data_IF_936455934684
#
_entry.id   IF_936455934684
#
_cell.length_a   1.000
_cell.length_b   1.000
_cell.length_c   1.000
_cell.angle_alpha   90.00
_cell.angle_beta   90.00
_cell.angle_gamma   90.00
#
_symmetry.space_group_name_H-M   'P 1'
#
loop_
_entity.id
_entity.type
_entity.pdbx_description
1 polymer ?
#
# COMPACT_ATOMS: atom_id res chain seq x y z
N UNK A 1 -26.46 4.35 12.55
CA UNK A 1 -27.26 5.62 12.57
C UNK A 1 -26.62 6.62 13.93
N UNK A 2 -26.37 7.42 14.35
CA UNK A 2 -25.19 8.06 15.46
C UNK A 2 -25.57 9.47 15.51
N UNK A 3 -25.70 10.02 16.23
CA UNK A 3 -25.96 11.68 17.08
C UNK A 3 -24.53 11.92 16.89
N UNK A 4 -24.25 13.45 16.32
CA UNK A 4 -23.40 13.70 15.59
C UNK A 4 -22.12 14.34 17.03
N UNK A 5 -23.36 14.29 18.43
CA UNK A 5 -23.04 14.70 19.51
C UNK A 5 -21.56 13.70 19.90
N UNK A 6 -22.56 12.09 19.94
CA UNK A 6 -22.06 10.64 20.14
C UNK A 6 -20.39 10.64 19.05
N UNK A 7 -20.87 11.01 18.04
CA UNK A 7 -19.29 10.77 16.47
C UNK A 7 -18.41 12.11 17.52
N UNK A 8 -18.24 12.67 17.88
CA UNK A 8 -18.00 13.90 17.93
C UNK A 8 -16.90 13.06 19.46
N UNK A 9 -17.73 12.72 20.63
CA UNK A 9 -16.94 12.29 21.21
C UNK A 9 -15.96 10.97 21.14
N UNK A 10 -16.63 10.05 20.30
CA UNK A 10 -16.40 8.91 19.33
C UNK A 10 -14.19 9.61 18.87
N UNK A 11 -14.54 10.34 18.29
CA UNK A 11 -13.40 10.68 17.64
C UNK A 11 -12.59 11.63 18.58
N UNK A 12 -12.93 11.80 19.90
CA UNK A 12 -12.38 12.87 20.62
C UNK A 12 -12.72 14.39 20.02
N UNK A 13 -13.22 14.95 19.27
CA UNK A 13 -13.10 16.05 18.43
C UNK A 13 -14.47 16.79 19.30
N UNK A 14 -14.24 18.53 19.69
CA UNK A 14 -15.10 19.84 19.70
C UNK A 14 -16.58 19.69 18.91
N UNK A 15 -17.53 19.37 19.96
CA UNK A 15 -18.84 19.40 18.35
C UNK A 15 -18.67 21.06 18.78
N UNK A 16 -19.22 21.42 17.48
CA UNK A 16 -19.81 22.76 17.31
C UNK A 16 -21.09 22.88 16.37
N UNK A 17 -22.42 23.59 16.83
CA UNK A 17 -23.78 23.32 16.45
C UNK A 17 -24.39 22.59 16.95
N UNK A 18 -25.39 21.75 16.01
CA UNK A 18 -26.48 20.99 16.80
C UNK A 18 -25.84 19.77 16.85
N UNK A 19 -26.21 19.18 17.97
CA UNK A 19 -25.39 17.79 18.44
C UNK A 19 -26.35 16.68 18.27
N UNK A 20 -27.80 17.19 18.06
CA UNK A 20 -28.47 15.91 17.66
C UNK A 20 -28.79 15.37 16.40
N UNK A 21 -28.14 15.91 15.60
CA UNK A 21 -28.30 15.92 13.81
C UNK A 21 -27.80 14.10 14.25
N UNK A 22 -28.75 13.97 13.35
CA UNK A 22 -28.13 11.98 13.22
C UNK A 22 -27.47 11.81 11.52
N UNK A 23 -26.41 11.37 11.88
CA UNK A 23 -25.59 11.01 10.65
C UNK A 23 -25.23 9.30 10.48
N UNK A 24 -25.79 9.08 9.06
CA UNK A 24 -26.30 7.65 8.77
C UNK A 24 -25.29 6.92 7.93
N UNK A 25 -24.44 8.08 7.11
CA UNK A 25 -23.10 7.87 6.04
C UNK A 25 -21.84 9.00 5.93
N UNK A 26 -21.13 8.57 5.45
CA UNK A 26 -19.92 9.60 5.23
C UNK A 26 -20.27 9.65 3.51
N UNK A 27 -19.81 10.93 2.62
CA UNK A 27 -19.83 11.08 1.59
C UNK A 27 -19.16 12.42 1.28
N UNK A 28 -18.96 12.90 0.16
CA UNK A 28 -17.41 13.60 -0.44
C UNK A 28 -18.37 14.46 -0.61
N UNK A 29 -18.25 16.03 -0.22
CA UNK A 29 -18.43 17.11 0.31
C UNK A 29 -19.49 17.45 -1.02
N UNK A 30 -18.80 17.36 -1.94
CA UNK A 30 -20.52 17.93 -3.34
C UNK A 30 -21.69 16.93 -3.65
N UNK A 31 -21.18 15.56 -3.30
CA UNK A 31 -22.12 14.89 -3.59
C UNK A 31 -23.11 14.39 -2.19
N UNK A 32 -22.45 15.12 -1.38
CA UNK A 32 -23.18 15.04 -0.20
C UNK A 32 -24.73 14.67 0.26
N UNK A 33 -25.35 13.99 0.65
CA UNK A 33 -26.58 14.02 1.39
C UNK A 33 -26.83 14.62 2.60
N UNK A 34 -28.37 14.99 2.43
CA UNK A 34 -28.81 15.07 3.88
C UNK A 34 -28.30 13.86 4.91
N UNK A 35 -28.47 13.79 6.41
CA UNK A 35 -27.64 13.03 7.46
C UNK A 35 -26.61 12.29 6.90
N UNK A 36 -25.71 12.98 6.08
CA UNK A 36 -24.13 12.90 5.86
C UNK A 36 -23.13 13.84 6.49
N UNK A 37 -21.86 13.22 7.25
CA UNK A 37 -20.73 14.16 7.13
C UNK A 37 -19.78 14.12 6.57
N UNK A 38 -19.14 14.80 6.35
CA UNK A 38 -18.03 15.35 5.44
C UNK A 38 -16.85 15.75 5.87
N UNK A 39 -15.96 15.65 5.11
CA UNK A 39 -14.40 15.98 5.82
C UNK A 39 -14.18 16.91 4.61
N UNK A 40 -13.97 18.79 5.46
CA UNK A 40 -13.76 19.92 5.01
C UNK A 40 -12.10 20.45 5.33
N UNK A 41 -11.44 19.96 5.81
CA UNK A 41 -10.16 20.21 6.47
C UNK A 41 -9.29 20.68 5.59
N UNK A 42 -9.70 20.11 3.88
CA UNK A 42 -7.91 20.70 3.08
C UNK A 42 -8.52 21.94 2.44
N UNK A 43 -7.99 22.92 2.24
CA UNK A 43 -8.51 24.34 1.73
C UNK A 43 -9.41 24.82 0.01
N UNK A 44 -8.91 23.30 -0.81
CA UNK A 44 -9.97 23.41 -1.57
C UNK A 44 -11.10 23.08 -1.13
N UNK A 45 -12.08 22.19 -0.24
CA UNK A 45 -13.53 21.64 0.21
C UNK A 45 -13.92 22.82 1.13
N UNK A 46 -13.07 23.93 2.12
CA UNK A 46 -13.70 24.42 2.38
C UNK A 46 -14.36 25.70 2.27
N UNK A 47 -14.51 26.05 0.90
CA UNK A 47 -15.20 26.34 0.16
C UNK A 47 -16.54 25.97 -0.62
N UNK A 48 -16.68 24.78 -0.24
CA UNK A 48 -18.04 24.11 -0.44
C UNK A 48 -18.76 23.71 0.69
N UNK A 49 -17.89 24.18 1.75
CA UNK A 49 -19.38 23.93 2.99
C UNK A 49 -20.75 24.43 2.76
N UNK A 50 -20.52 26.03 2.58
CA UNK A 50 -21.49 26.53 2.36
C UNK A 50 -22.88 25.98 1.09
N UNK A 51 -22.32 25.33 0.08
CA UNK A 51 -23.08 24.89 -0.73
C UNK A 51 -23.43 23.53 -0.77
N UNK A 52 -22.47 22.43 0.06
CA UNK A 52 -23.00 20.84 0.39
C UNK A 52 -24.33 21.01 1.06
N UNK A 53 -24.76 19.98 0.77
CA UNK A 53 -25.98 19.09 1.52
C UNK A 53 -25.77 18.46 2.13
N UNK A 54 -24.42 18.09 3.18
CA UNK A 54 -24.26 17.63 3.99
C UNK A 54 -25.01 17.99 5.60
N UNK A 55 -25.12 17.17 6.28
CA UNK A 55 -25.54 17.68 7.51
C UNK A 55 -24.41 18.36 8.93
N UNK A 56 -23.39 17.43 8.56
CA UNK A 56 -22.02 17.91 9.32
C UNK A 56 -20.88 17.89 8.61
N UNK A 57 -19.70 18.28 9.10
CA UNK A 57 -18.69 18.62 8.52
C UNK A 57 -17.29 18.33 9.66
N UNK A 58 -16.35 17.88 9.09
CA UNK A 58 -14.37 17.52 10.14
C UNK A 58 -13.93 19.06 9.56
N UNK A 59 -13.86 19.52 10.58
CA UNK A 59 -13.01 20.80 10.34
C UNK A 59 -11.56 20.95 11.13
N UNK A 60 -10.68 21.73 10.78
CA UNK A 60 -9.57 22.10 11.20
C UNK A 60 -9.53 23.87 12.38
N UNK A 61 -10.80 24.04 11.60
CA UNK A 61 -10.99 25.72 12.08
C UNK A 61 -12.38 25.89 12.63
N UNK A 62 -13.24 26.26 13.71
CA UNK A 62 -14.63 26.36 14.27
C UNK A 62 -15.22 27.73 12.86
N UNK A 63 -14.16 28.76 12.49
CA UNK A 63 -14.76 29.70 11.74
C UNK A 63 -14.83 29.05 10.27
N UNK A 64 -14.42 28.15 9.90
CA UNK A 64 -14.52 27.20 8.83
C UNK A 64 -15.94 26.69 8.73
N UNK A 65 -16.68 26.67 9.77
CA UNK A 65 -17.67 26.07 8.99
C UNK A 65 -19.17 26.66 8.98
N UNK A 66 -18.60 28.31 9.08
CA UNK A 66 -19.96 29.38 8.91
C UNK A 66 -20.79 28.99 9.17
N UNK A 67 -21.37 28.80 10.13
CA UNK A 67 -22.79 28.46 11.21
C UNK A 67 -23.56 27.06 10.68
N UNK A 68 -22.91 26.13 10.20
CA UNK A 68 -22.90 24.69 10.16
C UNK A 68 -23.19 23.85 11.03
N UNK A 69 -23.11 22.77 11.65
CA UNK A 69 -22.79 21.96 12.68
C UNK A 69 -21.36 21.21 11.96
N UNK A 70 -20.62 20.58 13.46
CA UNK A 70 -19.11 19.97 12.71
C UNK A 70 -18.67 19.47 13.91
N UNK A 71 -17.41 18.71 13.35
CA UNK A 71 -16.29 18.60 14.55
C UNK A 71 -15.19 18.74 14.31
N UNK A 72 -15.13 19.65 15.51
CA UNK A 72 -13.67 20.37 15.59
C UNK A 72 -12.59 19.44 15.94
N UNK A 73 -11.62 19.03 15.18
CA UNK A 73 -10.41 17.93 15.32
C UNK A 73 -8.97 18.72 15.60
N UNK A 74 -7.90 18.12 16.26
CA UNK A 74 -6.99 18.50 16.11
C UNK A 74 -5.77 17.60 15.25
N UNK A 75 -6.41 16.69 14.83
CA UNK A 75 -5.91 15.70 13.82
C UNK A 75 -6.68 14.97 12.60
N UNK A 76 -7.37 15.56 11.90
CA UNK A 76 -8.06 15.31 10.81
C UNK A 76 -8.29 14.33 9.97
N UNK A 77 -6.48 13.40 9.75
CA UNK A 77 -6.78 12.45 9.35
C UNK A 77 -6.70 11.18 10.18
N UNK A 78 -6.34 11.15 11.72
CA UNK A 78 -6.85 10.29 12.84
C UNK A 78 -8.56 9.99 12.81
N UNK A 79 -8.72 11.42 12.95
CA UNK A 79 -10.36 11.41 13.33
C UNK A 79 -11.32 10.99 11.75
N UNK A 80 -10.63 10.89 10.70
CA UNK A 80 -11.31 10.50 9.15
C UNK A 80 -10.91 9.28 9.39
N UNK A 81 -10.08 8.26 9.81
CA UNK A 81 -9.88 6.78 9.62
C UNK A 81 -11.35 6.44 10.87
N UNK A 82 -10.85 6.68 12.05
CA UNK A 82 -11.94 6.30 13.59
C UNK A 82 -13.72 7.02 12.35
N UNK A 83 -13.57 7.87 11.73
CA UNK A 83 -15.25 8.25 11.38
C UNK A 83 -15.53 6.78 10.34
N UNK A 84 -14.30 7.05 9.22
CA UNK A 84 -14.36 5.69 7.97
C UNK A 84 -14.98 4.21 9.00
N UNK A 85 -14.07 4.06 9.71
CA UNK A 85 -14.07 2.83 10.30
C UNK A 85 -15.42 2.54 10.92
N UNK A 86 -16.25 3.70 11.44
CA UNK A 86 -17.95 3.08 12.45
C UNK A 86 -18.44 3.01 11.07
N UNK A 87 -17.95 3.69 10.08
CA UNK A 87 -19.61 3.81 8.72
C UNK A 87 -18.84 2.30 7.70
N UNK A 88 -17.88 1.54 7.87
CA UNK A 88 -17.54 0.37 7.48
C UNK A 88 -18.33 -0.55 7.69
N UNK A 89 -19.64 -1.03 6.96
CA UNK A 89 -20.69 -1.51 6.83
C UNK A 89 -20.16 -3.31 6.15
N UNK A 90 -18.79 -3.56 5.75
CA UNK A 90 -18.48 -4.43 4.62
C UNK A 90 -18.42 -5.64 5.94
N UNK A 91 -19.16 -7.04 5.82
CA UNK A 91 -19.36 -7.66 6.32
C UNK A 91 -18.17 -8.79 6.97
N UNK A 92 -18.34 -8.56 8.37
CA UNK A 92 -17.28 -9.22 9.05
C UNK A 92 -17.15 -10.67 8.58
N UNK A 93 -15.94 -10.94 8.94
CA UNK A 93 -15.65 -12.41 8.01
C UNK A 93 -16.15 -13.41 9.51
N UNK A 94 -16.85 -14.85 8.62
CA UNK A 94 -17.19 -15.51 9.58
C UNK A 94 -16.22 -16.34 9.52
N UNK A 95 -15.84 -17.17 10.25
CA UNK A 95 -14.54 -17.75 10.26
C UNK A 95 -15.61 -19.07 10.14
N UNK A 96 -15.00 -19.98 9.19
CA UNK A 96 -15.34 -21.72 8.82
C UNK A 96 -14.46 -22.16 7.77
N UNK A 97 -14.31 -23.61 8.03
CA UNK A 97 -13.73 -24.06 6.86
C UNK A 97 -14.27 -24.82 6.02
N UNK A 98 -14.44 -24.59 4.88
CA UNK A 98 -15.14 -24.83 3.59
C UNK A 98 -15.02 -26.03 3.51
N UNK A 99 -15.84 -27.07 3.42
CA UNK A 99 -16.00 -28.64 2.64
C UNK A 99 -15.41 -28.81 1.59
N UNK A 100 -15.03 -27.64 0.43
CA UNK A 100 -14.42 -27.57 -0.65
C UNK A 100 -13.68 -27.38 -0.69
N UNK A 101 -12.27 -27.10 0.61
CA UNK A 101 -10.55 -26.76 0.85
C UNK A 101 -9.89 -27.68 1.06
N UNK A 102 -8.51 -27.86 0.77
CA UNK A 102 -8.20 -29.46 0.93
C UNK A 102 -6.97 -29.04 2.07
N UNK A 103 -6.91 -29.46 2.93
CA UNK A 103 -5.84 -29.20 4.20
C UNK A 103 -5.41 -30.37 4.56
N UNK A 104 -3.52 -30.61 4.28
CA UNK A 104 -2.92 -31.32 4.23
C UNK A 104 -3.21 -32.32 6.09
N UNK A 105 -2.86 -33.15 6.30
CA UNK A 105 -2.83 -33.56 7.59
C UNK A 105 -2.09 -33.58 8.40
N UNK A 106 -1.04 -32.69 8.25
CA UNK A 106 0.34 -32.39 9.03
C UNK A 106 0.14 -31.00 9.74
N UNK A 107 -0.66 -30.61 8.81
CA UNK A 107 -0.77 -28.52 9.18
C UNK A 107 -1.91 -29.31 10.63
N UNK A 108 -1.46 -28.52 11.61
CA UNK A 108 -2.54 -28.10 12.58
C UNK A 108 -3.37 -26.98 12.24
N UNK A 109 -4.35 -27.27 12.80
CA UNK A 109 -6.06 -26.20 12.54
C UNK A 109 -5.87 -25.20 14.15
N UNK A 110 -5.53 -23.95 13.61
CA UNK A 110 -6.19 -23.26 14.71
C UNK A 110 -7.56 -23.16 15.57
N UNK A 111 -7.53 -22.79 16.84
CA UNK A 111 -9.07 -22.82 16.92
C UNK A 111 -10.20 -21.66 16.18
N UNK A 112 -9.32 -20.81 15.34
CA UNK A 112 -9.99 -20.02 14.74
C UNK A 112 -9.51 -19.15 13.91
N UNK A 113 -9.90 -19.70 12.40
CA UNK A 113 -9.47 -19.65 11.48
C UNK A 113 -10.43 -20.08 10.44
N UNK A 114 -10.53 -19.33 9.01
CA UNK A 114 -11.42 -19.39 7.76
C UNK A 114 -10.30 -19.95 6.93
N UNK A 115 -11.05 -20.79 5.95
CA UNK A 115 -10.80 -21.26 4.68
C UNK A 115 -11.87 -21.21 3.24
N UNK A 116 -11.61 -20.88 2.75
CA UNK A 116 -12.59 -20.58 1.46
C UNK A 116 -12.60 -21.63 0.32
N UNK A 117 -13.34 -21.40 -0.09
CA UNK A 117 -13.52 -22.83 -1.88
C UNK A 117 -12.43 -22.83 -2.03
N UNK A 118 -12.22 -23.92 -2.57
CA UNK A 118 -10.73 -24.44 -3.51
C UNK A 118 -9.87 -24.39 -3.10
N UNK A 119 -9.83 -23.84 -1.92
CA UNK A 119 -8.10 -23.54 -1.90
C UNK A 119 -7.78 -24.19 -1.09
N UNK A 120 -6.26 -24.92 -0.98
CA UNK A 120 -5.03 -25.76 -0.88
C UNK A 120 -4.33 -25.60 -0.10
N UNK A 121 -3.87 -26.24 0.61
CA UNK A 121 -2.77 -26.37 2.31
C UNK A 121 -1.89 -27.01 1.97
N UNK A 122 -0.77 -27.00 1.89
CA UNK A 122 0.06 -28.34 1.81
C UNK A 122 0.75 -28.45 2.98
N UNK A 123 1.48 -29.94 2.82
CA UNK A 123 1.89 -30.37 4.09
C UNK A 123 3.33 -29.10 4.69
N UNK A 124 3.14 -29.90 6.48
CA UNK A 124 4.45 -28.81 6.71
C UNK A 124 3.93 -27.30 7.08
N UNK A 125 2.75 -27.25 6.39
CA UNK A 125 2.83 -25.47 6.94
C UNK A 125 2.04 -25.10 8.05
N UNK A 126 2.29 -24.08 8.72
CA UNK A 126 1.77 -23.58 10.16
C UNK A 126 0.77 -22.11 9.82
N UNK A 127 0.13 -22.54 10.48
CA UNK A 127 -0.63 -21.39 10.70
C UNK A 127 -0.95 -20.45 12.14
N UNK A 128 -1.44 -19.50 12.16
CA UNK A 128 -1.64 -18.71 12.96
C UNK A 128 -3.04 -18.75 13.52
N UNK A 129 -3.37 -17.93 14.61
CA UNK A 129 -4.59 -17.85 15.02
C UNK A 129 -5.27 -16.71 14.61
N UNK A 130 -6.83 -16.66 14.30
CA UNK A 130 -7.13 -15.77 13.70
C UNK A 130 -6.90 -15.61 12.45
N UNK A 131 -6.39 -16.76 11.21
CA UNK A 131 -5.96 -16.31 10.16
C UNK A 131 -6.69 -16.48 8.84
N UNK A 132 -7.36 -15.40 8.49
CA UNK A 132 -8.19 -15.68 6.91
C UNK A 132 -7.62 -16.07 5.71
N UNK A 133 -8.11 -17.02 5.33
CA UNK A 133 -7.83 -17.94 3.89
C UNK A 133 -8.90 -17.50 2.61
N UNK A 134 -8.91 -16.45 1.93
CA UNK A 134 -10.32 -16.29 0.91
C UNK A 134 -10.62 -17.45 0.00
N UNK A 135 -11.13 -17.67 -1.30
CA UNK A 135 -11.46 -18.29 -1.71
C UNK A 135 -10.33 -18.75 -2.96
N UNK A 136 -9.88 -20.12 -3.21
CA UNK A 136 -8.59 -20.32 -4.51
C UNK A 136 -7.46 -20.06 -3.90
N UNK A 137 -7.31 -19.67 -2.79
CA UNK A 137 -5.41 -19.57 -2.48
C UNK A 137 -5.03 -20.73 -2.36
N UNK A 138 -3.68 -20.70 -2.99
CA UNK A 138 -2.58 -22.00 -3.02
C UNK A 138 -1.66 -21.43 -1.60
N UNK A 139 -1.25 -22.52 -0.62
CA UNK A 139 0.02 -22.62 0.28
C UNK A 139 0.36 -23.74 0.26
N UNK A 140 1.87 -23.74 -0.58
CA UNK A 140 2.58 -24.43 -0.30
C UNK A 140 3.47 -24.74 0.72
N UNK A 141 3.80 -25.67 0.78
CA UNK A 141 4.91 -26.62 1.62
C UNK A 141 5.71 -26.31 2.71
N UNK A 142 5.29 -25.94 4.24
CA UNK A 142 6.54 -25.28 4.81
C UNK A 142 6.43 -24.12 4.69
N UNK A 143 5.06 -23.64 4.59
CA UNK A 143 4.45 -22.02 4.78
C UNK A 143 4.26 -21.77 5.82
N UNK A 144 4.81 -20.26 6.66
CA UNK A 144 4.60 -19.81 8.05
C UNK A 144 3.42 -18.89 7.59
N UNK A 145 2.64 -18.60 8.67
CA UNK A 145 1.53 -17.41 8.37
C UNK A 145 1.33 -17.16 9.66
N UNK A 146 1.56 -15.83 10.18
CA UNK A 146 1.34 -15.53 11.31
C UNK A 146 0.28 -15.48 11.98
N UNK A 147 -0.42 -15.07 13.54
CA UNK A 147 -1.39 -14.76 13.70
C UNK A 147 -2.43 -13.20 12.83
N UNK A 148 -3.68 -13.16 12.78
CA UNK A 148 -4.38 -12.56 12.21
C UNK A 148 -4.02 -12.08 10.77
N UNK A 149 -3.40 -12.64 10.26
CA UNK A 149 -3.14 -12.54 8.43
C UNK A 149 -4.18 -12.70 8.03
N UNK A 150 -4.22 -11.79 6.96
CA UNK A 150 -5.31 -12.16 5.96
C UNK A 150 -5.01 -12.11 4.36
N UNK A 151 -5.25 -13.02 3.92
CA UNK A 151 -5.08 -13.83 2.60
C UNK A 151 -5.97 -13.61 1.42
N UNK A 152 -6.46 -12.55 0.89
CA UNK A 152 -7.72 -13.04 0.02
C UNK A 152 -7.88 -13.74 -1.42
N UNK A 153 -8.64 -13.25 -2.12
CA UNK A 153 -8.79 -14.95 -3.16
C UNK A 153 -7.84 -14.89 -3.94
N UNK A 154 -7.33 -16.07 -4.57
CA UNK A 154 -6.47 -16.24 -5.31
C UNK A 154 -5.05 -15.67 -4.86
N UNK A 155 -4.66 -15.62 -3.77
CA UNK A 155 -2.88 -15.48 -3.68
C UNK A 155 -2.56 -16.83 -4.00
N UNK A 156 -1.29 -16.83 -4.10
CA UNK A 156 -0.27 -18.09 -4.17
C UNK A 156 0.81 -17.80 -3.15
N UNK A 157 1.37 -18.45 -2.51
CA UNK A 157 2.24 -18.56 -1.72
C UNK A 157 3.02 -19.62 -1.95
N UNK A 158 4.40 -19.37 -2.59
CA UNK A 158 5.03 -20.53 -2.89
C UNK A 158 5.75 -21.16 -1.60
N UNK A 159 6.66 -22.18 -1.45
CA UNK A 159 7.09 -23.15 -0.66
C UNK A 159 8.13 -22.20 0.25
N UNK A 160 8.24 -22.58 1.77
CA UNK A 160 8.68 -21.83 2.52
C UNK A 160 9.09 -20.55 2.50
N UNK A 161 7.71 -20.29 2.18
CA UNK A 161 7.57 -18.41 2.24
C UNK A 161 7.39 -17.95 3.96
N UNK A 162 7.55 -17.08 4.52
CA UNK A 162 7.23 -16.33 5.74
C UNK A 162 6.77 -15.73 5.98
N UNK A 163 5.28 -15.39 6.09
CA UNK A 163 4.43 -14.03 6.37
C UNK A 163 4.09 -13.66 8.47
N UNK A 164 4.69 -12.58 8.67
CA UNK A 164 4.49 -11.95 9.73
C UNK A 164 3.24 -12.19 10.45
N UNK A 165 2.62 -11.19 11.44
CA UNK A 165 1.40 -11.28 11.81
C UNK A 165 0.52 -9.67 11.12
N UNK A 166 -0.52 -9.72 12.04
CA UNK A 166 -1.48 -8.78 11.17
C UNK A 166 -1.19 -8.29 9.68
N UNK A 167 -1.06 -9.17 8.92
CA UNK A 167 -0.42 -8.83 7.49
C UNK A 167 -1.72 -9.00 6.50
N UNK A 168 -1.64 -8.50 5.19
CA UNK A 168 -2.90 -8.46 4.61
C UNK A 168 -2.02 -8.64 3.17
N UNK A 169 -2.66 -9.89 2.73
CA UNK A 169 -2.41 -10.22 1.28
C UNK A 169 -3.47 -9.94 -0.13
N UNK A 170 -3.70 -9.33 -0.66
CA UNK A 170 -4.47 -8.84 -1.45
C UNK A 170 -4.89 -9.77 -2.97
N UNK A 171 -5.63 -9.71 -3.66
CA UNK A 171 -6.58 -10.61 -4.17
C UNK A 171 -5.55 -10.81 -5.20
N UNK A 172 -4.54 -12.12 -5.58
CA UNK A 172 -4.00 -12.65 -6.97
C UNK A 172 -2.47 -12.18 -6.82
N UNK A 173 -2.47 -11.77 -5.54
CA UNK A 173 -0.52 -12.13 -5.57
C UNK A 173 0.02 -13.23 -5.17
N UNK A 174 0.90 -13.26 -6.03
CA UNK A 174 1.78 -14.53 -5.98
C UNK A 174 3.31 -14.22 -5.37
N UNK A 175 3.79 -14.96 -3.84
CA UNK A 175 4.33 -14.61 -3.58
C UNK A 175 5.77 -15.87 -3.88
N UNK A 176 6.65 -15.93 -3.88
CA UNK A 176 8.28 -17.12 -3.82
C UNK A 176 8.02 -17.83 -4.76
N UNK A 177 7.70 -17.20 -6.52
CA UNK A 177 7.96 -17.78 -7.46
C UNK A 177 9.81 -17.49 -7.65
N UNK A 178 10.62 -18.26 -8.32
CA UNK A 178 11.54 -17.86 -8.82
C UNK A 178 11.61 -16.94 -9.83
N UNK A 179 12.87 -15.77 -9.58
CA UNK A 179 13.26 -14.78 -10.19
C UNK A 179 13.72 -14.93 -11.64
N UNK A 180 14.10 -13.83 -12.41
CA UNK A 180 14.49 -13.75 -13.23
C UNK A 180 15.87 -13.67 -13.36
N UNK A 181 16.73 -15.29 -13.40
CA UNK A 181 17.88 -15.39 -13.15
C UNK A 181 18.66 -17.01 -14.26
N UNK A 182 19.15 -15.72 -15.47
CA UNK A 182 19.66 -17.42 -16.32
C UNK A 182 21.74 -16.51 -16.69
N UNK A 183 21.83 -17.74 -17.00
CA UNK A 183 23.36 -17.01 -17.82
C UNK A 183 23.79 -17.87 -18.84
N UNK A 184 24.23 -16.83 -20.20
CA UNK A 184 23.98 -17.71 -21.27
C UNK A 184 25.58 -18.31 -21.68
N UNK A 185 25.47 -19.00 -22.01
CA UNK A 185 26.92 -20.37 -22.19
C UNK A 185 26.26 -21.01 -23.74
N UNK A 186 27.36 -20.73 -24.67
CA UNK A 186 27.04 -21.15 -26.32
C UNK A 186 25.63 -20.95 -26.41
N UNK A 187 25.51 -20.25 -26.81
CA UNK A 187 23.98 -19.32 -26.68
C UNK A 187 22.79 -20.06 -26.62
N UNK A 188 22.95 -20.79 -25.20
CA UNK A 188 22.02 -21.58 -24.69
C UNK A 188 21.79 -20.30 -23.14
N UNK A 189 20.29 -20.05 -22.58
CA UNK A 189 20.25 -19.90 -21.42
C UNK A 189 19.89 -21.28 -20.25
N UNK A 190 21.00 -20.92 -19.37
CA UNK A 190 20.94 -21.92 -18.18
C UNK A 190 20.56 -20.80 -17.37
N UNK A 191 19.01 -21.63 -16.59
CA UNK A 191 18.23 -20.83 -15.33
C UNK A 191 19.25 -20.98 -13.84
N UNK A 192 19.33 -19.24 -13.39
CA UNK A 192 19.91 -20.19 -12.55
C UNK A 192 19.04 -20.63 -10.91
N UNK A 193 18.96 -21.26 -10.01
CA UNK A 193 18.13 -22.00 -9.36
C UNK A 193 17.75 -20.48 -8.13
N UNK A 194 16.75 -20.32 -7.45
CA UNK A 194 16.50 -19.70 -6.65
C UNK A 194 15.92 -20.70 -5.45
N UNK A 195 16.85 -21.30 -4.21
CA UNK A 195 16.87 -21.73 -3.35
C UNK A 195 16.44 -21.29 -2.30
N UNK A 196 16.33 -20.27 -2.08
CA UNK A 196 15.75 -19.01 -0.89
C UNK A 196 14.62 -18.98 -0.91
N UNK A 197 14.15 -18.24 -0.03
CA UNK A 197 12.16 -17.98 0.19
C UNK A 197 11.99 -16.43 0.20
N UNK A 198 10.89 -16.20 0.36
CA UNK A 198 10.90 -14.92 0.85
C UNK A 198 10.24 -14.63 2.51
N UNK A 199 10.33 -13.63 3.32
CA UNK A 199 10.01 -13.47 4.21
C UNK A 199 9.15 -12.02 4.27
N UNK A 200 8.61 -12.03 4.88
CA UNK A 200 7.61 -10.76 5.04
C UNK A 200 7.44 -10.47 6.79
N UNK A 201 7.45 -9.31 7.12
CA UNK A 201 7.24 -9.06 8.59
C UNK A 201 5.93 -8.40 9.17
N UNK A 202 5.78 -8.27 10.03
CA UNK A 202 4.51 -7.45 10.73
C UNK A 202 3.82 -6.35 10.38
N UNK A 203 2.57 -6.55 9.90
CA UNK A 203 1.60 -5.62 9.58
C UNK A 203 2.15 -5.05 8.30
N UNK A 204 2.70 -5.57 7.77
CA UNK A 204 2.67 -5.45 6.19
C UNK A 204 1.49 -5.97 5.27
N UNK A 205 1.42 -4.97 4.19
CA UNK A 205 -0.24 -4.64 3.20
C UNK A 205 0.56 -4.97 1.95
N UNK A 206 0.19 -5.76 0.94
CA UNK A 206 0.46 -5.96 -0.11
C UNK A 206 -1.20 -6.13 -1.30
N UNK A 207 -0.43 -4.70 -2.08
CA UNK A 207 -1.84 -5.06 -2.73
C UNK A 207 -2.29 -6.25 -3.94
N UNK A 208 -3.06 -6.07 -5.02
CA UNK A 208 -3.63 -6.88 -5.43
C UNK A 208 -2.81 -6.90 -6.50
N UNK A 209 -2.44 -8.31 -7.34
CA UNK A 209 -1.42 -8.70 -8.33
C UNK A 209 -0.32 -8.22 -8.14
N UNK A 210 0.01 -8.42 -7.35
CA UNK A 210 1.45 -7.93 -6.77
C UNK A 210 2.38 -9.23 -7.21
N UNK A 211 3.85 -9.46 -7.45
CA UNK A 211 4.93 -10.50 -7.58
C UNK A 211 5.96 -10.12 -6.68
N UNK A 212 6.33 -11.30 -6.06
CA UNK A 212 7.36 -10.78 -5.09
C UNK A 212 8.58 -12.29 -5.04
N UNK A 213 9.60 -12.18 -6.00
CA UNK A 213 10.36 -13.08 -6.52
C UNK A 213 11.00 -13.66 -4.98
N UNK A 214 11.42 -14.95 -5.10
CA UNK A 214 12.23 -15.86 -3.99
C UNK A 214 13.28 -15.14 -4.28
N UNK A 215 14.58 -15.67 -3.61
CA UNK A 215 15.95 -15.42 -4.04
C UNK A 215 16.87 -16.52 -3.77
N UNK A 216 17.64 -16.40 -4.74
CA UNK A 216 19.28 -17.40 -5.03
C UNK A 216 19.55 -17.55 -4.16
N UNK A 217 20.44 -16.88 -3.64
CA UNK A 217 21.19 -17.31 -2.09
C UNK A 217 21.32 -16.38 -1.08
N UNK A 218 20.51 -15.39 -1.19
CA UNK A 218 19.77 -14.97 0.67
C UNK A 218 18.33 -14.70 0.04
N UNK A 219 17.59 -14.58 1.29
CA UNK A 219 16.19 -14.56 1.36
C UNK A 219 15.75 -13.23 0.63
N UNK A 220 15.00 -12.99 0.19
CA UNK A 220 13.84 -11.30 -0.40
C UNK A 220 13.15 -11.28 0.60
N UNK A 221 13.16 -10.23 1.15
CA UNK A 221 12.64 -9.50 2.69
C UNK A 221 12.07 -8.14 2.37
N UNK A 222 11.06 -7.99 3.29
CA UNK A 222 9.93 -7.20 3.21
C UNK A 222 9.71 -6.92 4.74
N UNK A 223 10.29 -5.96 5.31
CA UNK A 223 10.33 -5.52 6.96
C UNK A 223 8.88 -4.43 7.13
N UNK A 224 8.48 -4.94 8.61
CA UNK A 224 7.05 -4.46 9.22
C UNK A 224 6.81 -3.26 8.54
N UNK A 225 5.30 -2.98 9.01
CA UNK A 225 4.82 -2.01 7.92
C UNK A 225 5.05 -1.21 7.03
N UNK A 226 5.42 -2.17 6.14
CA UNK A 226 5.62 -1.71 4.78
C UNK A 226 4.47 -2.07 3.98
N UNK A 227 3.91 -0.94 3.21
CA UNK A 227 3.01 -1.25 2.06
C UNK A 227 3.07 -0.84 1.16
N UNK A 228 2.60 -1.59 0.32
CA UNK A 228 2.75 -2.04 -1.30
C UNK A 228 1.45 -2.00 -2.05
N UNK A 229 1.39 -0.91 -2.99
CA UNK A 229 -0.18 -0.88 -3.72
C UNK A 229 -0.27 -1.85 -4.50
N UNK A 230 -1.13 -1.91 -5.17
CA UNK A 230 -1.95 -3.28 -6.77
C UNK A 230 -0.35 -2.90 -7.38
N UNK A 231 -0.12 -4.02 -8.32
CA UNK A 231 0.94 -4.50 -9.46
C UNK A 231 2.21 -3.84 -9.10
N UNK A 232 2.65 -4.15 -7.59
CA UNK A 232 4.29 -3.70 -7.51
C UNK A 232 4.82 -5.43 -7.67
N UNK A 233 6.34 -4.39 -8.54
CA UNK A 233 6.72 -5.69 -8.39
C UNK A 233 8.39 -5.91 -7.63
N UNK A 234 8.10 -7.09 -6.56
CA UNK A 234 9.73 -7.41 -6.14
C UNK A 234 10.34 -8.35 -6.77
N UNK A 235 11.87 -7.94 -7.30
CA UNK A 235 12.68 -9.19 -8.20
C UNK A 235 13.32 -9.51 -6.82
N UNK A 236 13.82 -10.72 -7.06
CA UNK A 236 14.71 -11.86 -6.35
C UNK A 236 15.74 -11.25 -5.37
N UNK A 237 16.21 -11.74 -4.77
CA UNK A 237 17.35 -11.43 -3.02
C UNK A 237 17.38 -9.92 -2.74
N UNK A 238 15.66 -9.09 -2.86
CA UNK A 238 15.71 -7.55 -2.88
C UNK A 238 15.31 -7.63 -1.03
N UNK A 239 15.63 -6.42 -0.96
CA UNK A 239 15.60 -6.50 0.73
C UNK A 239 15.08 -5.07 1.01
N UNK A 240 13.77 -4.91 1.81
CA UNK A 240 12.74 -3.58 1.52
C UNK A 240 12.98 -3.74 3.20
N UNK A 241 13.44 -2.43 3.77
CA UNK A 241 13.14 -2.09 5.17
C UNK A 241 11.61 -1.68 5.79
N UNK A 242 11.66 -1.04 6.68
CA UNK A 242 10.32 -1.06 7.85
C UNK A 242 10.22 0.34 7.31
N UNK A 243 8.18 0.31 7.38
CA UNK A 243 7.56 0.73 6.85
C UNK A 243 7.53 2.01 5.94
N UNK A 244 8.22 1.37 4.55
CA UNK A 244 7.87 1.87 2.72
C UNK A 244 6.74 1.88 2.58
N UNK A 245 6.32 2.96 1.04
CA UNK A 245 5.13 3.23 0.81
C UNK A 245 5.92 2.78 -0.36
N UNK A 246 4.68 1.92 -1.35
CA UNK A 246 4.84 2.07 -2.50
C UNK A 246 3.96 2.13 -3.57
N UNK A 247 3.78 2.89 -3.61
CA UNK A 247 2.23 3.07 -5.05
C UNK A 247 2.27 2.38 -5.99
N UNK A 248 1.06 2.11 -6.77
CA UNK A 248 0.71 0.82 -8.15
C UNK A 248 1.89 1.16 -8.95
N UNK A 249 2.11 -0.49 -9.27
CA UNK A 249 2.68 -0.42 -10.62
C UNK A 249 4.67 -0.11 -10.46
N UNK A 250 4.99 0.09 -9.21
CA UNK A 250 6.60 0.29 -8.43
C UNK A 250 7.38 -1.12 -9.04
N UNK A 251 8.22 -1.33 -9.59
CA UNK A 251 9.06 -2.25 -9.98
C UNK A 251 11.01 -2.00 -9.07
N UNK A 252 10.74 -2.80 -8.50
CA UNK A 252 12.27 -2.87 -7.22
C UNK A 252 12.72 -3.77 -8.48
N UNK A 253 14.17 -3.72 -8.81
CA UNK A 253 15.07 -4.78 -9.37
C UNK A 253 15.99 -5.65 -8.73
N UNK A 254 16.19 -6.54 -9.06
CA UNK A 254 16.95 -7.87 -8.54
C UNK A 254 17.73 -7.32 -7.31
N UNK A 255 18.54 -8.12 -6.36
CA UNK A 255 19.33 -7.87 -5.28
C UNK A 255 19.64 -5.88 -4.86
N UNK A 256 18.79 -5.50 -4.90
CA UNK A 256 18.52 -3.62 -4.36
C UNK A 256 18.01 -3.96 -2.76
N UNK A 257 18.59 -2.77 -2.38
CA UNK A 257 17.88 -2.87 -0.86
C UNK A 257 17.27 -1.25 -1.08
N UNK A 258 16.16 -1.23 -0.37
CA UNK A 258 15.38 -0.09 0.33
C UNK A 258 15.30 -0.05 1.33
N UNK A 259 16.02 1.19 2.07
CA UNK A 259 16.43 1.47 3.81
C UNK A 259 15.02 1.98 4.16
N UNK A 260 14.42 2.21 5.30
CA UNK A 260 13.72 2.22 6.22
C UNK A 260 12.94 3.60 5.84
N UNK A 261 11.73 3.36 5.63
CA UNK A 261 10.69 4.71 5.19
C UNK A 261 10.98 5.60 4.05
N UNK A 262 10.91 4.67 3.11
CA UNK A 262 11.37 5.11 1.81
C UNK A 262 10.18 5.42 1.42
N UNK A 263 9.67 5.96 0.48
CA UNK A 263 8.51 6.29 -0.51
C UNK A 263 8.75 5.74 -1.90
N UNK A 264 8.12 5.16 -2.57
CA UNK A 264 8.15 5.06 -4.29
C UNK A 264 7.08 5.55 -4.84
N UNK A 265 6.97 6.54 -5.19
CA UNK A 265 5.38 7.03 -6.26
C UNK A 265 5.51 6.26 -7.37
N UNK A 266 4.24 5.92 -7.39
CA UNK A 266 3.70 5.22 -8.82
C UNK A 266 4.47 5.27 -10.14
N UNK A 267 4.75 3.90 -10.91
CA UNK A 267 5.29 3.35 -12.34
C UNK A 267 6.66 3.85 -12.21
N UNK A 268 7.61 3.91 -10.93
CA UNK A 268 8.59 4.29 -10.76
C UNK A 268 9.56 3.08 -10.97
N UNK A 269 10.57 2.72 -10.92
CA UNK A 269 11.30 1.85 -11.90
C UNK A 269 12.94 1.93 -10.98
N UNK A 270 12.72 0.84 -9.71
CA UNK A 270 14.77 0.66 -9.32
C UNK A 270 15.42 -0.14 -10.10
N UNK A 271 16.49 0.39 -10.62
CA UNK A 271 17.12 -0.75 -11.00
C UNK A 271 18.07 -1.82 -9.94
N UNK A 272 18.61 -2.92 -10.52
CA UNK A 272 19.29 -3.79 -9.70
C UNK A 272 20.40 -3.38 -9.01
N UNK A 273 20.93 -4.26 -8.14
CA UNK A 273 22.38 -4.34 -7.68
C UNK A 273 22.62 -2.52 -6.49
N UNK A 274 21.59 -1.92 -6.26
CA UNK A 274 21.30 -0.57 -5.54
C UNK A 274 20.92 -0.76 -3.99
N UNK A 275 21.31 0.50 -3.46
CA UNK A 275 20.71 1.18 -2.52
C UNK A 275 20.08 2.38 -2.58
N UNK A 276 18.69 2.63 -1.82
CA UNK A 276 18.16 3.54 -1.50
C UNK A 276 17.85 4.09 -0.10
N UNK A 277 18.65 5.24 -0.21
CA UNK A 277 18.93 5.46 1.55
C UNK A 277 17.63 5.73 2.19
N UNK A 278 17.58 5.47 3.39
CA UNK A 278 16.59 5.77 4.67
C UNK A 278 16.04 6.60 4.53
N UNK A 279 14.09 7.35 4.54
CA UNK A 279 13.43 8.48 4.19
C UNK A 279 13.41 9.22 3.01
N UNK A 280 14.05 8.62 1.92
CA UNK A 280 13.54 9.16 0.36
C UNK A 280 12.74 9.25 -0.31
N UNK A 281 12.82 10.03 -0.81
CA UNK A 281 11.10 9.89 -1.53
C UNK A 281 11.66 10.13 -3.12
N UNK A 282 10.69 8.98 -4.22
CA UNK A 282 11.05 8.51 -4.92
C UNK A 282 9.72 9.45 -5.57
N UNK A 283 9.76 10.51 -6.51
CA UNK A 283 8.61 10.71 -6.99
C UNK A 283 8.19 9.89 -8.50
N UNK A 284 6.91 10.00 -9.08
CA UNK A 284 6.09 9.16 -9.71
C UNK A 284 6.84 9.46 -11.16
N UNK A 285 6.91 7.96 -12.25
CA UNK A 285 7.30 7.87 -13.35
C UNK A 285 8.83 8.01 -13.33
N UNK A 286 10.07 7.95 -11.87
CA UNK A 286 10.97 7.75 -11.99
C UNK A 286 11.74 6.81 -12.55
N UNK A 287 13.28 6.92 -12.97
CA UNK A 287 14.02 5.19 -13.47
C UNK A 287 14.92 5.55 -12.24
N UNK A 288 15.62 4.87 -11.26
CA UNK A 288 16.64 4.91 -10.59
C UNK A 288 17.58 4.14 -11.02
N UNK A 289 19.09 4.70 -11.53
CA UNK A 289 19.60 3.56 -12.02
C UNK A 289 21.39 3.60 -11.32
N UNK A 290 21.03 4.06 -9.76
CA UNK A 290 22.46 4.12 -9.19
C UNK A 290 21.54 4.38 -7.92
N UNK A 291 22.70 3.56 -7.03
CA UNK A 291 22.63 4.07 -5.45
C UNK A 291 22.13 5.52 -4.88
N UNK A 292 21.15 5.78 -4.20
CA UNK A 292 20.72 7.57 -3.65
C UNK A 292 21.25 7.41 -2.34
N UNK A 293 21.72 8.31 -1.74
CA UNK A 293 21.27 8.94 -0.10
C UNK A 293 20.11 8.73 0.20
N UNK A 294 19.98 8.97 1.50
CA UNK A 294 18.70 9.03 2.31
C UNK A 294 17.96 10.79 2.39
N UNK A 295 16.76 10.72 2.58
CA UNK A 295 16.35 12.23 3.63
C UNK A 295 16.03 13.22 2.04
N UNK A 296 16.48 12.24 0.78
CA UNK A 296 16.20 13.36 -0.07
C UNK A 296 15.11 13.04 -1.22
N UNK A 297 14.63 13.74 -1.48
CA UNK A 297 13.57 13.60 -3.08
C UNK A 297 14.69 13.50 -4.47
N UNK A 298 13.84 12.59 -5.40
CA UNK A 298 14.25 12.69 -6.30
C UNK A 298 13.17 12.36 -7.16
N UNK A 299 13.33 12.72 -8.96
CA UNK A 299 12.43 12.47 -9.66
C UNK A 299 13.37 12.42 -11.15
N UNK A 300 12.59 11.63 -11.87
CA UNK A 300 13.44 11.94 -13.19
C UNK A 300 13.41 10.67 -14.04
N UNK A 301 13.80 10.85 -15.12
CA UNK A 301 14.64 9.21 -15.94
C UNK A 301 15.99 9.88 -16.55
N UNK A 302 17.17 9.84 -16.27
CA UNK A 302 17.42 8.53 -14.82
C UNK A 302 17.03 9.72 -14.01
N UNK A 303 16.54 9.64 -12.58
CA UNK A 303 16.04 10.32 -11.13
C UNK A 303 17.67 10.83 -10.72
N UNK A 304 17.12 12.20 -10.68
CA UNK A 304 17.71 12.85 -9.68
C UNK A 304 17.26 13.59 -8.62
N UNK A 305 18.32 14.83 -7.63
CA UNK A 305 17.40 15.11 -6.92
C UNK A 305 16.49 16.16 -7.57
N UNK A 306 15.35 16.58 -6.50
CA UNK A 306 14.50 17.34 -7.60
C UNK A 306 14.49 18.46 -7.85
N UNK A 307 15.72 19.13 -6.69
CA UNK A 307 16.07 20.64 -7.03
C UNK A 307 16.46 20.51 -8.32
N UNK A 308 17.57 19.59 -8.53
CA UNK A 308 18.53 20.14 -9.71
C UNK A 308 17.65 19.63 -10.99
N UNK A 309 16.51 18.41 -11.07
CA UNK A 309 15.88 17.92 -11.99
C UNK A 309 14.84 19.38 -12.10
N UNK A 310 14.55 19.99 -11.36
CA UNK A 310 13.59 21.59 -11.49
C UNK A 310 14.35 22.54 -12.38
N UNK A 311 15.97 22.87 -11.53
CA UNK A 311 16.72 23.52 -12.36
C UNK A 311 17.17 23.31 -14.05
N UNK A 312 17.19 21.68 -14.06
CA UNK A 312 16.95 21.52 -15.65
C UNK A 312 16.31 21.74 -16.83
N UNK A 313 15.06 21.43 -16.03
CA UNK A 313 13.50 22.05 -16.55
C UNK A 313 13.07 23.15 -17.16
N UNK A 314 14.14 23.69 -15.94
CA UNK A 314 14.05 25.36 -16.61
C UNK A 314 14.84 26.02 -17.46
N UNK A 315 15.58 25.02 -17.03
CA UNK A 315 16.98 25.51 -18.39
C UNK A 315 16.22 25.55 -20.17
N UNK A 316 15.67 24.40 -19.87
CA UNK A 316 15.40 23.34 -21.16
C UNK A 316 14.21 24.48 -21.81
N UNK A 317 13.16 24.92 -20.53
CA UNK A 317 12.11 25.94 -21.33
C UNK A 317 12.89 27.60 -21.32
N UNK A 318 14.15 27.52 -20.92
CA UNK A 318 14.59 28.84 -21.69
C UNK A 318 15.46 28.59 -22.79
N UNK A 319 15.61 27.57 -23.08
CA UNK A 319 15.82 27.26 -24.16
C UNK A 319 15.09 27.44 -25.37
N UNK A 320 14.26 26.65 -25.16
CA UNK A 320 12.79 26.35 -26.24
C UNK A 320 12.52 28.23 -26.42
N UNK A 321 12.77 28.54 -25.48
CA UNK A 321 11.66 29.85 -25.80
C UNK A 321 12.72 31.02 -26.59
N UNK A 322 14.24 31.07 -26.24
CA UNK A 322 15.16 31.85 -26.99
C UNK A 322 15.09 31.05 -28.16
N UNK A 323 15.37 30.43 -28.50
CA UNK A 323 14.96 29.21 -30.19
C UNK A 323 13.71 30.02 -30.93
N UNK A 324 13.12 29.88 -29.88
CA UNK A 324 11.13 30.71 -30.97
C UNK A 324 11.48 31.86 -31.01
N UNK A 325 12.25 33.11 -30.09
CA UNK A 325 12.50 34.54 -30.38
C UNK A 325 13.74 34.60 -31.33
N UNK A 326 14.48 34.06 -31.51
CA UNK A 326 15.58 33.70 -32.57
C UNK A 326 14.67 33.57 -34.07
N UNK A 327 14.37 32.19 -34.26
CA UNK A 327 13.62 32.16 -35.17
C UNK A 327 12.24 33.29 -35.67
N UNK A 328 11.54 34.10 -34.82
CA UNK A 328 10.68 35.21 -34.85
C UNK A 328 11.40 36.52 -35.63
N UNK A 329 12.51 36.46 -35.34
CA UNK A 329 13.33 37.98 -35.45
C UNK A 329 14.24 37.46 -36.33
N UNK A 330 14.03 36.16 -37.60
CA UNK A 330 14.74 35.79 -38.62
C UNK A 330 15.89 35.87 -38.19
N UNK A 331 16.75 34.91 -37.59
CA UNK A 331 18.02 34.49 -37.20
C UNK A 331 17.78 32.59 -36.81
#
# INVERSE_FOLDING_TARGET
>A
MITLKELAKKVGGKLIGDGSINISTVDDIILASKESITFAFLPKYKKEIESSKASAFVVLSEDDLKNQSGILVDNPYISMIQILDLFDNRPVPIYNVSEHSVIDSSVKKPTNFHIGSFSVVEHDVVLGNNVFIGNGVKINAGTVIGDNTVLHDNVVLYDNTIIGKNSIINAGTVIGSDGFGYHTIENSHHKIPHIKSVVIGDDVEIGAACTIDRGSVKNTTISDYTKLDNQVHIAHNATIGTGCLFAGGVFIGGSTTIEDYVTVAGKSDIGPHITIGAKSVIAARSCVLKSLPGSEIYAGNPARPLKEKQKRDAIYTRFELLEKKLKKDGI
#
